data_IF_358068323689
#
_entry.id   IF_358068323689
#
_cell.length_a   1.000
_cell.length_b   1.000
_cell.length_c   1.000
_cell.angle_alpha   90.00
_cell.angle_beta   90.00
_cell.angle_gamma   90.00
#
_symmetry.space_group_name_H-M   'P 1'
#
loop_
_entity.id
_entity.type
_entity.pdbx_description
1 polymer ?
#
# COMPACT_ATOMS: atom_id res chain seq x y z
N UNK A 1 -61.20 -21.05 14.21
CA UNK A 1 -61.02 -22.30 14.83
C UNK A 1 -59.48 -22.50 15.49
N UNK A 2 -59.55 -21.91 17.37
CA UNK A 2 -58.26 -22.02 17.36
C UNK A 2 -57.51 -23.14 18.05
N UNK A 3 -56.62 -23.24 17.51
CA UNK A 3 -55.73 -24.63 17.32
C UNK A 3 -54.88 -24.15 18.34
N UNK A 4 -55.03 -24.96 19.87
CA UNK A 4 -53.97 -24.52 20.94
C UNK A 4 -53.58 -25.94 21.21
N UNK A 5 -51.84 -25.90 21.09
CA UNK A 5 -51.03 -26.56 21.63
C UNK A 5 -50.18 -26.74 22.66
N UNK A 6 -50.44 -27.45 23.61
CA UNK A 6 -49.91 -27.30 25.10
C UNK A 6 -48.63 -28.81 24.84
N UNK A 7 -47.82 -28.21 25.43
CA UNK A 7 -46.59 -29.00 25.53
C UNK A 7 -46.79 -30.39 26.91
N UNK A 8 -47.02 -31.73 26.20
CA UNK A 8 -47.10 -32.31 27.36
C UNK A 8 -46.11 -33.12 28.47
N UNK A 9 -45.94 -32.86 29.65
CA UNK A 9 -44.52 -33.38 30.62
C UNK A 9 -44.58 -34.71 29.62
N UNK A 10 -43.28 -35.67 29.40
CA UNK A 10 -42.78 -36.77 29.27
C UNK A 10 -43.62 -38.06 29.89
N UNK A 11 -43.65 -37.71 31.22
CA UNK A 11 -44.22 -39.12 32.51
C UNK A 11 -45.97 -38.80 31.74
N UNK A 12 -46.84 -37.75 31.31
CA UNK A 12 -47.85 -37.95 31.15
C UNK A 12 -48.52 -38.45 29.53
N UNK A 13 -47.34 -39.28 28.67
CA UNK A 13 -47.50 -38.98 27.28
C UNK A 13 -48.31 -40.22 27.06
N UNK A 14 -48.39 -41.02 27.94
CA UNK A 14 -48.80 -42.47 27.68
C UNK A 14 -50.52 -42.48 28.05
N UNK A 15 -50.81 -41.49 28.49
CA UNK A 15 -52.21 -41.68 28.96
C UNK A 15 -53.09 -40.67 28.31
N UNK A 16 -52.47 -39.86 27.30
CA UNK A 16 -53.33 -38.91 26.55
C UNK A 16 -53.24 -39.23 24.66
N UNK A 17 -52.07 -40.43 24.39
CA UNK A 17 -52.11 -40.41 23.30
C UNK A 17 -52.88 -41.58 22.71
N UNK A 18 -54.18 -41.35 22.27
CA UNK A 18 -55.27 -42.14 21.85
C UNK A 18 -54.64 -42.32 20.84
N UNK A 19 -54.25 -43.25 20.01
CA UNK A 19 -54.24 -44.38 19.14
C UNK A 19 -53.92 -43.36 17.39
N UNK A 20 -55.20 -42.46 17.41
CA UNK A 20 -55.06 -41.45 16.26
C UNK A 20 -55.19 -40.49 16.37
N UNK A 21 -54.46 -39.76 17.13
CA UNK A 21 -54.50 -37.94 17.85
C UNK A 21 -54.06 -37.73 18.18
N UNK A 22 -52.36 -37.90 18.13
CA UNK A 22 -51.38 -37.52 18.35
C UNK A 22 -50.53 -36.68 16.71
N UNK A 23 -50.15 -35.86 16.92
CA UNK A 23 -49.82 -35.46 15.47
C UNK A 23 -49.08 -36.27 14.84
N UNK A 24 -49.51 -37.02 14.06
CA UNK A 24 -48.78 -38.31 13.19
C UNK A 24 -47.91 -37.83 12.32
N UNK A 25 -47.99 -36.90 11.86
CA UNK A 25 -46.34 -36.12 11.17
C UNK A 25 -47.15 -34.49 10.94
N UNK A 26 -45.57 -33.55 11.58
CA UNK A 26 -45.44 -32.47 11.55
C UNK A 26 -44.74 -31.94 10.14
N UNK A 27 -45.04 -31.76 9.10
CA UNK A 27 -44.64 -31.08 7.62
C UNK A 27 -44.99 -29.26 7.36
N UNK A 28 -43.45 -29.17 7.63
CA UNK A 28 -43.03 -28.01 7.96
C UNK A 28 -43.55 -27.41 6.12
N UNK A 29 -43.59 -26.49 5.98
CA UNK A 29 -44.02 -26.18 4.28
C UNK A 29 -43.71 -24.40 3.91
N UNK A 30 -42.86 -24.47 2.84
CA UNK A 30 -42.57 -23.03 2.77
C UNK A 30 -43.30 -22.43 2.01
N UNK A 31 -43.30 -21.08 1.47
CA UNK A 31 -44.28 -19.95 1.02
C UNK A 31 -45.48 -20.58 0.11
N UNK A 32 -44.85 -21.72 -0.77
CA UNK A 32 -45.11 -21.93 -2.17
C UNK A 32 -46.49 -23.36 -1.39
N UNK A 33 -46.40 -23.94 -0.31
CA UNK A 33 -46.74 -25.30 0.57
C UNK A 33 -45.96 -26.32 0.17
N UNK A 34 -45.01 -26.25 -0.18
CA UNK A 34 -43.56 -27.35 -0.73
C UNK A 34 -43.27 -27.92 0.96
N UNK A 35 -42.88 -29.48 1.54
CA UNK A 35 -42.37 -29.58 2.55
C UNK A 35 -40.93 -28.86 2.65
N UNK A 36 -40.58 -28.40 3.87
CA UNK A 36 -39.44 -27.51 4.03
C UNK A 36 -38.70 -29.05 4.99
N UNK A 37 -37.26 -29.50 4.18
CA UNK A 37 -36.40 -30.85 4.41
C UNK A 37 -36.23 -29.95 6.27
N UNK A 38 -36.60 -30.18 7.53
CA UNK A 38 -35.51 -30.04 8.48
C UNK A 38 -34.79 -30.96 8.73
N UNK A 39 -34.91 -32.05 8.65
CA UNK A 39 -34.47 -33.19 9.16
C UNK A 39 -33.18 -33.73 8.29
N UNK A 40 -32.91 -32.83 7.33
CA UNK A 40 -31.91 -33.18 6.74
C UNK A 40 -31.60 -34.44 6.22
N UNK A 41 -32.20 -34.55 5.18
CA UNK A 41 -31.78 -35.55 3.72
C UNK A 41 -30.97 -36.03 3.79
N UNK A 42 -30.27 -37.14 4.22
CA UNK A 42 -28.50 -37.39 4.33
C UNK A 42 -27.77 -36.64 4.83
N UNK A 43 -27.01 -37.47 5.80
CA UNK A 43 -25.83 -37.39 6.25
C UNK A 43 -24.68 -36.11 5.56
N UNK A 44 -25.25 -35.87 4.22
CA UNK A 44 -24.56 -34.57 3.51
C UNK A 44 -24.30 -33.37 3.97
N UNK A 45 -23.67 -33.67 4.95
CA UNK A 45 -22.45 -32.26 5.65
C UNK A 45 -23.11 -31.42 4.39
N UNK A 46 -22.55 -30.33 4.49
CA UNK A 46 -22.91 -28.92 3.11
C UNK A 46 -22.04 -29.32 2.27
N UNK A 47 -22.53 -29.58 1.26
CA UNK A 47 -21.56 -29.75 0.37
C UNK A 47 -20.34 -29.01 0.11
N UNK A 48 -19.08 -29.45 -0.12
CA UNK A 48 -17.72 -28.70 -0.26
C UNK A 48 -18.51 -27.36 -1.26
N UNK A 49 -18.25 -26.06 -0.66
CA UNK A 49 -18.42 -25.01 -1.54
C UNK A 49 -20.21 -24.48 -1.31
N UNK A 50 -20.98 -25.29 -0.67
CA UNK A 50 -22.38 -24.81 -0.70
C UNK A 50 -22.69 -23.46 0.05
N UNK A 51 -21.35 -22.95 0.78
CA UNK A 51 -21.07 -21.52 0.78
C UNK A 51 -19.76 -21.11 -0.46
N UNK A 52 -20.36 -20.04 -1.16
CA UNK A 52 -19.24 -19.91 -2.10
C UNK A 52 -18.57 -18.54 -1.77
N UNK A 53 -17.70 -17.78 -1.85
CA UNK A 53 -17.53 -16.79 -2.03
C UNK A 53 -18.58 -15.39 -2.44
N UNK A 54 -19.29 -16.03 -3.55
CA UNK A 54 -20.17 -15.30 -4.22
C UNK A 54 -21.81 -15.38 -3.42
N UNK A 55 -21.86 -16.43 -2.54
CA UNK A 55 -23.20 -16.35 -1.84
C UNK A 55 -22.48 -15.58 -0.69
N UNK A 56 -21.18 -15.06 -0.14
CA UNK A 56 -21.01 -14.28 0.62
C UNK A 56 -21.15 -12.61 -0.28
N UNK A 57 -22.58 -11.92 0.16
CA UNK A 57 -22.75 -10.27 -0.53
C UNK A 57 -21.53 -9.62 -0.54
N UNK A 58 -20.04 -9.99 0.02
CA UNK A 58 -19.10 -9.10 0.19
C UNK A 58 -17.62 -9.33 0.00
N UNK A 59 -17.60 -10.68 -1.13
CA UNK A 59 -16.05 -10.72 -2.19
C UNK A 59 -16.10 -9.98 -2.92
N UNK A 60 -15.12 -9.15 -3.19
CA UNK A 60 -14.05 -7.91 -3.93
C UNK A 60 -13.47 -9.06 -4.35
N UNK A 61 -13.21 -9.68 -5.95
CA UNK A 61 -12.29 -10.38 -6.51
C UNK A 61 -11.12 -9.46 -6.71
N UNK A 62 -11.28 -8.23 -6.44
CA UNK A 62 -10.02 -6.90 -7.17
C UNK A 62 -9.44 -6.78 -5.73
N UNK A 63 -9.54 -6.97 -4.44
CA UNK A 63 -8.94 -6.71 -3.42
C UNK A 63 -7.82 -7.79 -3.24
N UNK A 64 -9.24 -9.38 -2.84
CA UNK A 64 -8.97 -10.13 -2.51
C UNK A 64 -8.81 -10.83 -0.99
N UNK A 65 -9.59 -10.13 -0.79
CA UNK A 65 -10.30 -9.50 0.94
C UNK A 65 -11.86 -9.57 1.09
N UNK A 66 -11.84 -10.72 1.83
CA UNK A 66 -13.50 -10.91 2.52
C UNK A 66 -14.17 -9.55 3.45
N UNK A 67 -14.61 -8.59 2.55
CA UNK A 67 -15.84 -8.07 3.56
C UNK A 67 -16.47 -8.51 5.04
N UNK A 68 -15.73 -7.86 6.23
CA UNK A 68 -16.13 -8.16 7.54
C UNK A 68 -17.26 -7.91 7.95
N UNK A 69 -17.85 -9.10 8.64
CA UNK A 69 -19.22 -8.84 9.33
C UNK A 69 -19.12 -7.88 10.56
N UNK A 70 -19.79 -6.84 10.14
CA UNK A 70 -19.92 -5.66 11.18
C UNK A 70 -21.07 -5.71 11.29
N UNK A 71 -21.85 -4.93 12.87
CA UNK A 71 -22.90 -4.16 12.68
C UNK A 71 -23.38 -3.56 11.98
N UNK A 72 -24.12 -3.29 11.72
CA UNK A 72 -24.91 -2.26 10.96
C UNK A 72 -25.27 -0.92 12.22
N UNK A 73 -24.80 0.45 11.44
CA UNK A 73 -24.54 1.82 11.97
C UNK A 73 -25.98 1.60 13.15
N UNK A 74 -27.14 1.27 12.13
CA UNK A 74 -28.40 1.51 13.23
C UNK A 74 -28.64 0.01 14.14
N UNK A 75 -27.70 -0.46 14.16
CA UNK A 75 -28.19 -2.05 15.26
C UNK A 75 -29.31 -2.95 14.58
N UNK A 76 -29.53 -2.66 13.11
CA UNK A 76 -30.62 -3.80 12.50
C UNK A 76 -30.34 -4.77 12.19
N UNK A 77 -28.68 -5.30 11.77
CA UNK A 77 -28.45 -6.26 12.50
C UNK A 77 -27.03 -6.76 11.64
N UNK A 78 -26.29 -7.30 11.37
CA UNK A 78 -25.12 -7.09 10.37
C UNK A 78 -25.00 -6.86 9.20
N UNK A 79 -23.76 -6.08 8.44
CA UNK A 79 -23.60 -5.93 7.04
C UNK A 79 -22.31 -6.09 7.09
N UNK A 80 -21.96 -6.93 5.22
CA UNK A 80 -20.42 -7.26 5.36
C UNK A 80 -19.67 -6.04 4.67
N UNK A 81 -19.33 -4.89 5.35
CA UNK A 81 -17.98 -3.61 4.93
C UNK A 81 -16.92 -4.27 4.53
N UNK A 82 -16.54 -3.56 3.74
CA UNK A 82 -15.21 -3.33 3.16
C UNK A 82 -14.27 -2.57 4.64
N UNK A 83 -13.05 -3.60 4.83
CA UNK A 83 -12.33 -2.78 6.25
C UNK A 83 -10.85 -2.94 5.82
N UNK A 84 -10.61 -2.64 4.51
CA UNK A 84 -9.47 -1.79 3.08
C UNK A 84 -10.10 -0.49 3.40
N UNK A 85 -9.46 0.13 4.75
CA UNK A 85 -9.46 1.31 5.04
C UNK A 85 -7.99 2.18 4.66
N UNK A 86 -7.59 2.81 4.29
CA UNK A 86 -6.14 3.35 4.20
C UNK A 86 -6.44 3.80 5.80
N UNK A 87 -4.86 3.14 6.31
CA UNK A 87 -4.81 3.53 7.65
C UNK A 87 -4.22 5.00 7.98
N UNK A 88 -5.53 5.22 9.19
CA UNK A 88 -5.40 6.94 9.68
C UNK A 88 -4.04 7.51 9.63
N UNK A 89 -3.60 8.53 9.77
CA UNK A 89 -2.27 9.36 9.78
C UNK A 89 -2.03 8.70 11.01
N UNK A 90 -0.34 8.52 11.46
CA UNK A 90 0.12 8.30 12.86
C UNK A 90 -0.40 6.76 13.57
N UNK A 91 -1.38 5.77 12.42
CA UNK A 91 -1.29 4.83 13.26
C UNK A 91 -0.50 3.47 13.08
N UNK A 92 0.42 4.08 12.01
CA UNK A 92 1.75 2.93 11.55
C UNK A 92 2.89 3.21 12.30
N UNK A 93 3.07 2.51 13.55
CA UNK A 93 4.05 2.99 14.29
C UNK A 93 5.24 2.30 13.62
N UNK A 94 6.72 2.57 14.66
CA UNK A 94 7.72 1.70 14.64
C UNK A 94 7.89 0.15 14.76
N UNK A 95 6.88 0.38 16.00
CA UNK A 95 6.91 -1.29 16.21
C UNK A 95 6.15 -2.09 15.55
N UNK A 96 5.40 -1.70 14.81
CA UNK A 96 4.54 -2.63 12.86
C UNK A 96 5.86 -2.70 12.41
N UNK A 97 6.73 -1.67 12.33
CA UNK A 97 7.54 -1.71 11.23
C UNK A 97 9.08 -2.48 11.39
N UNK A 98 9.30 -3.56 11.42
CA UNK A 98 10.59 -4.42 11.96
C UNK A 98 11.73 -4.02 10.94
N UNK A 99 13.22 -4.17 11.12
CA UNK A 99 14.15 -3.46 10.94
C UNK A 99 14.41 -4.23 9.54
N UNK A 100 14.71 -3.07 8.33
CA UNK A 100 14.56 -3.32 6.85
C UNK A 100 13.62 -3.96 6.40
N UNK A 101 12.25 -3.76 7.18
CA UNK A 101 11.04 -4.08 6.27
C UNK A 101 10.63 -3.16 5.21
N UNK A 102 10.97 -1.58 5.53
CA UNK A 102 11.25 -0.47 4.51
C UNK A 102 12.53 -0.90 3.92
N UNK A 103 12.86 -1.54 2.73
CA UNK A 103 13.93 -1.35 2.18
C UNK A 103 13.81 -0.47 0.79
N UNK A 104 14.70 -0.74 -0.53
CA UNK A 104 14.92 0.22 -1.59
C UNK A 104 13.58 -0.40 -2.59
N UNK A 105 13.76 -1.86 -2.47
CA UNK A 105 12.41 -1.84 -2.93
C UNK A 105 10.65 -1.42 -2.74
N UNK A 106 10.73 -1.70 -1.30
CA UNK A 106 9.59 -1.12 -0.92
C UNK A 106 9.55 0.90 -1.45
N UNK A 107 10.61 1.24 -1.20
CA UNK A 107 10.85 2.89 -1.74
C UNK A 107 10.85 2.66 -3.52
N UNK A 108 9.88 2.95 -4.21
CA UNK A 108 10.02 2.83 -5.22
C UNK A 108 10.61 4.19 -6.17
N UNK A 109 11.79 4.39 -7.53
CA UNK A 109 12.22 5.16 -7.87
C UNK A 109 10.94 6.53 -7.98
N UNK A 110 11.94 7.24 -7.60
CA UNK A 110 11.16 9.47 -7.04
C UNK A 110 10.23 9.06 -6.18
N UNK A 111 9.67 8.20 -5.26
CA UNK A 111 8.80 8.37 -4.43
C UNK A 111 9.31 8.94 -3.19
N UNK A 112 10.38 9.32 -3.20
CA UNK A 112 11.19 10.45 -2.09
C UNK A 112 11.06 11.40 -2.35
N UNK A 113 11.00 12.91 -2.65
CA UNK A 113 11.05 13.75 -3.74
C UNK A 113 11.95 14.99 -3.02
N UNK A 114 12.49 15.75 -2.91
CA UNK A 114 13.15 16.76 -2.48
C UNK A 114 11.95 17.66 -1.15
N UNK A 115 10.68 17.44 -2.14
CA UNK A 115 9.88 18.22 -1.29
C UNK A 115 9.27 17.45 0.14
N UNK A 116 9.75 16.24 0.10
CA UNK A 116 9.44 15.27 0.92
C UNK A 116 10.36 15.14 2.75
N UNK A 117 11.24 16.01 1.83
CA UNK A 117 12.58 15.92 2.84
C UNK A 117 12.76 17.23 3.65
N UNK A 118 13.15 17.35 4.41
CA UNK A 118 13.07 18.46 5.43
C UNK A 118 14.38 19.35 4.68
N UNK A 119 14.66 20.66 4.80
CA UNK A 119 15.36 21.49 3.93
C UNK A 119 16.89 21.60 4.69
N UNK A 120 17.93 21.08 3.36
CA UNK A 120 19.30 21.21 3.62
C UNK A 120 19.38 19.26 3.33
N UNK A 121 18.81 18.20 3.54
CA UNK A 121 18.81 16.92 3.21
C UNK A 121 19.27 16.62 2.20
N UNK A 122 18.94 17.11 1.28
CA UNK A 122 19.37 17.39 -0.16
C UNK A 122 20.24 18.89 -0.08
N UNK A 123 21.46 18.50 -0.50
CA UNK A 123 21.83 19.16 -1.01
C UNK A 123 21.69 20.11 -2.22
N UNK A 124 22.04 21.98 -2.19
CA UNK A 124 21.96 22.23 -3.82
C UNK A 124 23.13 21.83 -4.64
N UNK A 125 22.25 21.87 -6.29
CA UNK A 125 23.21 21.24 -6.91
C UNK A 125 24.62 22.12 -6.80
N UNK A 126 25.32 21.61 -6.86
CA UNK A 126 27.00 22.80 -7.07
C UNK A 126 27.40 22.66 -8.38
N UNK A 127 27.46 23.99 -8.75
CA UNK A 127 28.14 24.43 -10.61
C UNK A 127 29.74 24.71 -9.71
N UNK A 128 30.46 24.60 -10.03
CA UNK A 128 32.11 24.56 -10.23
C UNK A 128 32.13 26.46 -10.30
N UNK A 129 32.04 27.22 -10.16
CA UNK A 129 32.27 29.03 -10.16
C UNK A 129 33.84 28.76 -10.90
N UNK A 130 34.00 29.90 -12.13
CA UNK A 130 35.56 29.96 -12.69
C UNK A 130 36.14 30.90 -11.49
N UNK A 131 37.61 30.45 -11.71
CA UNK A 131 38.28 31.14 -10.71
C UNK A 131 38.36 32.81 -10.71
N UNK A 132 38.25 33.55 -9.98
CA UNK A 132 38.76 35.15 -9.79
C UNK A 132 39.58 35.63 -8.97
N UNK A 133 39.63 36.74 -8.89
CA UNK A 133 40.65 37.80 -8.04
C UNK A 133 40.38 37.45 -6.17
N UNK A 134 39.14 37.24 -6.43
CA UNK A 134 38.27 37.42 -5.17
C UNK A 134 38.17 35.95 -4.95
N UNK A 135 37.94 35.01 -5.63
CA UNK A 135 37.00 33.77 -4.98
C UNK A 135 37.87 32.74 -5.76
N UNK A 136 37.97 31.51 -5.25
CA UNK A 136 38.25 30.10 -5.51
C UNK A 136 37.37 29.58 -6.66
N UNK A 137 38.04 28.76 -7.74
CA UNK A 137 37.44 28.36 -8.79
C UNK A 137 37.54 27.90 -9.56
N UNK A 138 37.32 26.70 -10.66
CA UNK A 138 38.07 26.09 -11.63
C UNK A 138 38.24 27.03 -12.85
N UNK A 139 39.62 26.41 -13.02
CA UNK A 139 40.25 26.62 -14.13
C UNK A 139 40.63 26.20 -15.40
N UNK A 140 40.29 26.27 -16.72
CA UNK A 140 40.89 25.64 -17.72
C UNK A 140 42.32 25.02 -17.92
N UNK A 141 42.83 23.62 -18.48
CA UNK A 141 44.36 23.85 -18.80
C UNK A 141 44.68 24.63 -20.12
N UNK A 142 45.54 25.52 -20.13
CA UNK A 142 46.47 26.20 -20.70
C UNK A 142 46.84 25.37 -22.22
N UNK A 143 47.12 26.47 -23.33
CA UNK A 143 47.37 25.57 -24.53
C UNK A 143 48.95 25.33 -24.18
N UNK A 144 49.65 24.17 -24.61
CA UNK A 144 50.80 24.50 -24.56
C UNK A 144 51.58 25.01 -25.45
N UNK A 145 52.78 26.11 -24.69
CA UNK A 145 53.57 26.76 -25.29
C UNK A 145 55.15 26.33 -25.37
N UNK A 146 55.89 26.39 -26.56
CA UNK A 146 57.25 25.58 -27.16
C UNK A 146 57.76 26.21 -25.82
N UNK A 147 59.00 25.47 -25.85
CA UNK A 147 60.19 25.66 -25.03
C UNK A 147 61.26 26.88 -25.93
N UNK A 148 61.63 27.69 -25.10
CA UNK A 148 62.52 28.75 -26.23
C UNK A 148 63.66 27.77 -26.81
N UNK A 149 63.49 28.71 -27.84
CA UNK A 149 65.23 28.45 -28.90
C UNK A 149 65.82 28.09 -28.37
N UNK A 150 66.61 29.62 -27.46
CA UNK A 150 68.03 30.17 -26.85
C UNK A 150 67.64 30.05 -25.21
N UNK A 151 69.32 30.24 -24.70
CA UNK A 151 69.64 30.13 -23.86
C UNK A 151 68.71 31.27 -22.61
N UNK A 152 67.61 32.22 -23.62
CA UNK A 152 67.00 33.43 -22.76
C UNK A 152 65.99 33.52 -23.14
N UNK A 153 64.79 33.32 -22.48
CA UNK A 153 63.32 33.87 -23.18
C UNK A 153 63.07 35.03 -23.49
N UNK A 154 62.74 35.04 -25.30
CA UNK A 154 62.67 36.30 -26.02
C UNK A 154 60.99 37.03 -25.28
N UNK A 155 61.28 38.26 -25.77
CA UNK A 155 59.67 38.75 -25.66
C UNK A 155 58.71 38.57 -26.23
N UNK A 156 58.87 37.76 -26.94
CA UNK A 156 57.99 37.10 -28.01
C UNK A 156 57.35 35.64 -27.43
N UNK A 157 58.16 35.24 -26.86
CA UNK A 157 58.03 33.71 -26.17
C UNK A 157 57.65 34.02 -24.48
N UNK A 158 57.53 35.22 -24.02
CA UNK A 158 56.85 35.87 -22.49
C UNK A 158 55.43 35.72 -22.99
N UNK A 159 55.29 36.58 -23.99
CA UNK A 159 54.16 37.47 -24.43
C UNK A 159 53.11 36.10 -24.80
N UNK A 160 53.43 34.91 -25.28
CA UNK A 160 52.81 33.67 -25.94
C UNK A 160 52.70 32.90 -24.21
N UNK A 161 53.25 32.75 -23.77
CA UNK A 161 52.91 32.34 -22.27
C UNK A 161 51.80 33.11 -21.69
N UNK A 162 52.21 34.31 -21.66
CA UNK A 162 50.95 35.20 -20.88
C UNK A 162 49.87 35.21 -21.33
N UNK A 163 49.69 35.27 -22.97
CA UNK A 163 48.18 35.04 -23.75
C UNK A 163 47.96 33.24 -23.87
N UNK A 164 48.69 32.67 -23.69
CA UNK A 164 47.89 31.36 -23.08
C UNK A 164 47.48 31.43 -22.00
N UNK A 165 48.15 31.43 -20.70
CA UNK A 165 47.54 31.17 -19.70
C UNK A 165 46.50 32.54 -19.43
N UNK A 166 46.07 33.71 -20.02
CA UNK A 166 45.04 34.87 -19.81
C UNK A 166 44.02 33.81 -21.08
N UNK A 167 43.97 33.20 -21.93
CA UNK A 167 42.81 32.48 -22.90
C UNK A 167 42.35 31.44 -22.13
N UNK A 168 43.17 30.54 -20.92
CA UNK A 168 42.81 29.68 -20.08
C UNK A 168 41.87 29.91 -18.76
N UNK A 169 41.92 31.38 -18.33
CA UNK A 169 41.21 32.02 -17.63
C UNK A 169 42.23 32.08 -16.56
N UNK A 170 43.43 31.23 -16.21
CA UNK A 170 44.08 31.47 -15.46
C UNK A 170 44.92 33.30 -14.80
N UNK A 171 45.41 33.80 -16.04
CA UNK A 171 45.57 34.93 -15.29
C UNK A 171 44.67 35.68 -15.83
N UNK A 172 44.38 37.16 -15.18
CA UNK A 172 43.80 38.17 -15.66
C UNK A 172 43.94 38.57 -17.15
N UNK A 173 42.62 39.22 -17.81
CA UNK A 173 43.46 40.25 -18.61
C UNK A 173 43.86 41.28 -18.60
N UNK A 174 44.76 42.17 -19.51
CA UNK A 174 44.90 43.70 -19.45
C UNK A 174 43.75 44.30 -19.43
N UNK A 175 44.02 45.20 -18.22
CA UNK A 175 42.38 46.17 -18.24
C UNK A 175 42.84 47.54 -19.38
#
# INVERSE_FOLDING_TARGET
MAIKIMPLPAAQADEFIAPYDGIMSAVFVDADGNPIDITGGADAAPAVGSVTPASLSGYDAGTGHSKMVRVKADGSGFDFVDDSVTPPSGSITTSMLKAGCVNTSAIADKQVTAAKLADGVIPDAYTLPAASAAAIGGVKQAAYVADPAGDAPTKAEFIALRDALVAAGIMAPKA
#
